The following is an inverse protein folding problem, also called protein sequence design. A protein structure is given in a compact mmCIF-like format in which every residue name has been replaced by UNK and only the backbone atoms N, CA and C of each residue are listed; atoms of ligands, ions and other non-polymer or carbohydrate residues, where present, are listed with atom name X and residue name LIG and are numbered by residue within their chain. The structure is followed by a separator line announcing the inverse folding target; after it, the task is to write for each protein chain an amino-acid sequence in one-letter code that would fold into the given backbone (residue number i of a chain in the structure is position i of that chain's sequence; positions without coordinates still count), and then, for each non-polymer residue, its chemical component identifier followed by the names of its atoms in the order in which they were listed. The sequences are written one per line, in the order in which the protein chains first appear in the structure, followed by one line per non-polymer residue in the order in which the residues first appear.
data_IF_086133304107
#
_entry.id   IF_086133304107
#
_cell.length_a   1.000
_cell.length_b   1.000
_cell.length_c   1.000
_cell.angle_alpha   90.00
_cell.angle_beta   90.00
_cell.angle_gamma   90.00
#
_symmetry.space_group_name_H-M   'P 1'
#
loop_
_entity.id
_entity.type
_entity.pdbx_description
1 polymer ?
#
# COMPACT_ATOMS: atom_id res chain seq x y z
N UNK A 1 -9.26 17.55 3.98
CA UNK A 1 -9.28 17.24 5.65
C UNK A 1 -8.38 18.80 6.29
N UNK A 2 -7.63 19.09 5.14
CA UNK A 2 -7.06 20.42 6.09
C UNK A 2 -5.24 20.04 6.38
N UNK A 3 -4.99 18.40 6.35
CA UNK A 3 -3.90 18.15 6.82
C UNK A 3 -3.48 18.74 5.61
N UNK A 4 -1.59 19.49 6.08
CA UNK A 4 -0.53 19.60 5.26
C UNK A 4 0.26 18.74 5.81
N UNK A 5 1.44 18.62 4.87
CA UNK A 5 2.12 17.60 4.88
C UNK A 5 3.34 18.33 4.18
N UNK A 6 5.07 18.00 4.62
CA UNK A 6 5.70 18.69 3.70
C UNK A 6 6.24 17.15 2.66
N UNK A 7 6.23 17.96 1.19
CA UNK A 7 6.64 17.20 -0.13
C UNK A 7 8.19 17.53 -0.56
N UNK A 8 8.58 16.73 -0.70
CA UNK A 8 10.16 16.80 -1.91
C UNK A 8 9.50 16.55 -3.26
N UNK A 9 9.36 17.07 -4.60
CA UNK A 9 9.40 16.52 -5.63
C UNK A 9 10.82 16.20 -6.31
N UNK A 10 10.93 15.47 -7.03
CA UNK A 10 12.69 15.06 -7.74
C UNK A 10 12.02 15.28 -9.12
N UNK A 11 12.72 16.41 -9.54
CA UNK A 11 12.68 17.06 -11.04
C UNK A 11 13.57 16.20 -11.61
N UNK A 12 14.46 15.67 -11.17
CA UNK A 12 15.64 14.63 -11.52
C UNK A 12 15.81 13.28 -11.37
N UNK A 13 14.27 12.93 -11.13
CA UNK A 13 13.87 11.98 -10.31
C UNK A 13 14.81 11.48 -9.13
N UNK A 14 14.39 10.07 -8.45
CA UNK A 14 15.46 9.29 -7.82
C UNK A 14 17.23 8.76 -7.91
N UNK A 15 17.24 9.55 -8.86
CA UNK A 15 18.81 9.13 -9.39
C UNK A 15 19.63 10.54 -9.50
N UNK A 16 19.17 11.90 -8.80
CA UNK A 16 19.87 12.72 -9.48
C UNK A 16 20.85 12.88 -8.82
N UNK A 17 21.54 12.28 -7.58
CA UNK A 17 22.90 12.09 -6.73
C UNK A 17 23.51 10.23 -7.51
N UNK A 18 23.04 9.78 -8.87
CA UNK A 18 23.86 8.90 -8.98
C UNK A 18 25.48 8.74 -9.69
N UNK A 19 24.90 9.43 -10.44
CA UNK A 19 26.04 9.40 -11.45
C UNK A 19 27.25 10.56 -11.13
N UNK A 20 28.19 10.27 -10.61
CA UNK A 20 28.90 11.36 -9.64
C UNK A 20 30.00 12.31 -10.54
N UNK A 21 29.83 11.74 -11.26
CA UNK A 21 30.85 12.77 -12.72
C UNK A 21 30.10 13.61 -13.18
N UNK A 22 28.90 13.95 -12.75
CA UNK A 22 27.64 14.76 -12.90
C UNK A 22 27.39 15.41 -11.61
N UNK A 23 27.66 14.98 -10.49
CA UNK A 23 27.24 16.14 -9.59
C UNK A 23 27.22 17.69 -9.61
N UNK A 24 28.07 17.91 -9.85
CA UNK A 24 28.09 19.95 -10.20
C UNK A 24 27.01 20.24 -11.43
N UNK A 25 26.65 19.40 -12.50
CA UNK A 25 25.76 19.83 -13.39
C UNK A 25 24.24 19.83 -12.44
N UNK A 26 24.22 18.61 -11.96
CA UNK A 26 23.13 18.20 -11.11
C UNK A 26 22.72 18.83 -10.03
N UNK A 27 23.73 19.13 -9.38
CA UNK A 27 22.96 20.77 -8.47
C UNK A 27 22.63 21.89 -8.83
N UNK A 28 23.45 22.32 -10.01
CA UNK A 28 23.17 23.24 -10.38
C UNK A 28 22.00 23.45 -11.12
N UNK A 29 21.67 22.09 -11.97
CA UNK A 29 19.83 22.40 -12.44
C UNK A 29 18.76 22.01 -11.07
N UNK A 30 19.31 21.29 -9.93
CA UNK A 30 18.38 21.29 -8.71
C UNK A 30 18.10 22.80 -8.50
N UNK A 31 19.49 23.42 -8.33
CA UNK A 31 19.52 24.91 -7.62
C UNK A 31 18.41 25.80 -8.57
N UNK A 32 17.95 25.58 -9.11
CA UNK A 32 16.79 26.54 -10.22
C UNK A 32 15.63 26.37 -9.81
N UNK A 33 15.01 24.71 -9.30
CA UNK A 33 13.90 24.29 -8.54
C UNK A 33 13.90 24.75 -6.78
N UNK A 34 15.23 24.45 -6.48
CA UNK A 34 15.36 25.23 -5.01
C UNK A 34 14.40 25.89 -4.71
N UNK A 35 13.76 25.53 -3.40
CA UNK A 35 12.89 26.62 -2.73
C UNK A 35 13.55 26.86 -1.08
N UNK A 36 14.96 26.37 -1.09
CA UNK A 36 15.47 26.30 0.23
C UNK A 36 17.48 26.01 -0.36
N UNK A 37 17.99 26.48 1.03
CA UNK A 37 19.34 26.44 0.08
C UNK A 37 19.66 24.67 0.35
N UNK A 38 18.43 23.56 0.66
CA UNK A 38 18.63 22.66 1.27
C UNK A 38 18.68 21.71 0.08
N UNK A 39 19.07 21.12 -0.82
CA UNK A 39 18.88 20.37 -2.24
C UNK A 39 19.20 18.97 -1.90
N UNK A 40 18.59 18.31 -2.06
CA UNK A 40 18.78 16.68 -2.28
C UNK A 40 18.74 16.13 -3.40
N UNK A 41 20.05 15.31 -3.31
CA UNK A 41 19.86 14.30 -4.85
C UNK A 41 20.64 13.11 -3.87
N UNK A 42 19.44 12.25 -4.43
CA UNK A 42 18.95 10.86 -4.09
C UNK A 42 20.23 9.99 -5.09
N UNK A 43 21.38 9.43 -4.34
CA UNK A 43 22.64 8.42 -5.10
C UNK A 43 21.70 6.98 -5.13
N UNK A 44 21.13 6.59 -5.87
CA UNK A 44 21.01 5.50 -5.92
C UNK A 44 19.83 5.48 -7.24
N UNK A 45 19.85 4.16 -7.85
CA UNK A 45 18.12 3.35 -8.93
C UNK A 45 17.69 2.23 -8.16
N UNK A 46 16.80 1.71 -8.61
CA UNK A 46 16.14 0.65 -9.18
C UNK A 46 17.45 -0.25 -9.06
N UNK A 47 17.20 -1.46 -7.84
CA UNK A 47 18.29 -2.75 -7.79
C UNK A 47 19.87 -2.26 -8.03
N UNK A 48 19.91 -1.33 -7.48
CA UNK A 48 21.57 -1.22 -7.38
C UNK A 48 22.15 -1.01 -6.03
N UNK A 49 23.04 -2.01 -5.90
CA UNK A 49 23.90 -1.63 -4.72
C UNK A 49 24.59 -0.24 -4.44
N UNK A 50 24.76 -0.23 -3.13
CA UNK A 50 25.47 1.22 -2.50
C UNK A 50 27.09 1.12 -3.16
N UNK A 51 27.04 2.45 -3.67
CA UNK A 51 28.33 2.88 -4.24
C UNK A 51 29.65 3.07 -3.12
N UNK A 52 30.24 2.13 -3.71
CA UNK A 52 31.67 2.65 -2.01
C UNK A 52 32.18 3.63 -1.96
N UNK A 53 32.52 3.88 -3.63
CA UNK A 53 33.35 5.71 -3.76
C UNK A 53 32.63 7.08 -3.26
N UNK A 54 30.93 6.89 -3.11
CA UNK A 54 30.15 8.40 -2.56
C UNK A 54 31.32 8.69 -1.43
N UNK A 55 31.54 7.89 -0.56
CA UNK A 55 32.10 8.90 0.89
C UNK A 55 33.70 9.07 0.30
N UNK A 56 34.27 8.61 -0.74
CA UNK A 56 35.59 10.12 -1.06
C UNK A 56 35.14 10.77 -1.68
N UNK A 57 34.10 10.92 -2.86
CA UNK A 57 33.88 11.61 -3.90
C UNK A 57 33.19 13.32 -2.47
N UNK A 58 32.27 13.22 -1.47
CA UNK A 58 31.94 13.71 -0.85
C UNK A 58 33.04 14.46 -0.08
N UNK A 59 34.18 13.79 0.06
CA UNK A 59 35.48 14.60 1.10
C UNK A 59 35.74 15.91 0.03
N UNK A 60 36.08 14.76 -1.57
CA UNK A 60 37.10 15.58 -2.58
C UNK A 60 35.92 16.85 -2.96
N UNK A 61 34.57 16.59 -3.01
CA UNK A 61 33.88 17.90 -3.27
C UNK A 61 33.67 18.71 -2.28
N UNK A 62 34.04 18.72 -0.96
CA UNK A 62 33.84 19.64 0.14
C UNK A 62 35.52 20.29 -0.17
N UNK A 63 36.38 19.64 -0.73
CA UNK A 63 37.84 20.00 -0.47
C UNK A 63 37.78 20.67 -2.13
N UNK A 64 37.19 20.72 -3.16
CA UNK A 64 36.93 21.34 -4.00
C UNK A 64 36.36 22.40 -4.45
N UNK A 65 35.15 22.31 -3.76
CA UNK A 65 33.97 23.50 -3.76
C UNK A 65 33.41 24.39 -3.14
N UNK A 66 33.88 25.41 -3.24
CA UNK A 66 33.52 26.70 -2.42
C UNK A 66 32.75 26.93 -2.12
N UNK A 67 31.58 27.23 -0.83
CA UNK A 67 30.32 27.89 -0.43
C UNK A 67 29.39 26.70 -0.69
N UNK A 68 29.58 25.50 -1.27
CA UNK A 68 28.45 24.30 -1.02
C UNK A 68 28.92 23.68 -0.59
N UNK A 69 28.20 22.58 0.42
CA UNK A 69 28.54 21.64 1.13
C UNK A 69 27.64 20.28 0.94
N UNK A 70 28.39 19.61 0.66
CA UNK A 70 27.81 18.23 0.58
C UNK A 70 28.16 17.37 1.57
N UNK A 71 26.69 16.54 2.40
CA UNK A 71 26.16 15.58 3.59
C UNK A 71 25.72 14.63 2.97
N UNK A 72 26.37 13.31 3.40
CA UNK A 72 25.80 11.93 3.40
C UNK A 72 24.75 12.66 4.66
N UNK A 73 23.20 12.15 3.84
CA UNK A 73 21.99 12.05 4.78
C UNK A 73 21.60 11.12 4.70
N UNK A 74 20.07 11.13 5.70
CA UNK A 74 19.51 10.07 5.73
C UNK A 74 17.89 11.15 5.00
N UNK A 75 16.56 10.50 4.34
CA UNK A 75 15.41 10.97 3.92
C UNK A 75 15.38 12.16 5.45
N UNK A 76 15.57 11.46 7.03
CA UNK A 76 14.86 11.78 8.01
C UNK A 76 15.47 13.31 8.40
N UNK A 77 16.57 13.31 8.33
CA UNK A 77 17.55 14.17 8.20
C UNK A 77 17.74 15.28 7.48
N UNK A 78 17.22 15.48 6.09
CA UNK A 78 16.80 16.33 4.99
C UNK A 78 15.31 17.10 5.31
N UNK A 79 14.43 16.42 5.69
CA UNK A 79 12.88 16.32 6.36
C UNK A 79 13.34 17.53 7.69
N UNK A 80 14.05 17.28 8.93
CA UNK A 80 14.17 17.50 9.99
C UNK A 80 14.65 18.55 9.62
N UNK A 81 15.56 19.50 8.94
CA UNK A 81 16.19 20.70 8.34
C UNK A 81 14.77 21.72 7.54
N UNK A 82 14.25 20.72 6.48
CA UNK A 82 13.41 21.70 6.06
C UNK A 82 11.98 21.94 6.86
N UNK A 83 11.44 21.10 7.90
CA UNK A 83 10.73 21.60 8.69
C UNK A 83 11.21 23.04 9.68
N UNK A 84 12.20 22.82 9.98
CA UNK A 84 12.62 23.95 10.72
C UNK A 84 12.87 25.28 9.96
N UNK A 85 13.22 25.21 8.73
CA UNK A 85 13.06 26.43 7.57
C UNK A 85 12.20 27.43 7.98
N UNK A 86 12.40 28.85 8.45
CA UNK A 86 11.71 29.67 9.01
C UNK A 86 10.71 30.63 7.76
N UNK A 87 10.83 29.31 5.99
CA UNK A 87 10.39 29.98 5.15
C UNK A 87 9.01 29.75 5.29
N UNK A 88 7.60 29.65 5.22
CA UNK A 88 6.51 29.31 4.32
C UNK A 88 6.48 28.94 2.86
N UNK A 89 6.71 27.24 3.17
CA UNK A 89 6.43 27.01 1.62
C UNK A 89 5.26 27.03 0.94
N UNK A 90 5.16 27.33 -0.57
CA UNK A 90 4.04 26.77 -0.75
C UNK A 90 3.35 25.81 -1.00
N UNK A 91 1.92 26.06 -0.78
CA UNK A 91 1.13 24.47 -0.64
C UNK A 91 0.13 24.28 -1.81
N UNK A 92 0.34 22.96 -2.23
CA UNK A 92 0.06 22.22 -3.61
C UNK A 92 -1.61 21.66 -2.62
N UNK A 93 -2.71 22.06 -3.55
CA UNK A 93 -4.07 21.55 -3.07
C UNK A 93 -4.50 20.41 -4.20
N UNK A 94 -4.54 19.11 -4.09
CA UNK A 94 -5.81 18.09 -4.80
C UNK A 94 -4.59 17.26 -5.06
N UNK A 95 -4.82 16.49 -6.25
CA UNK A 95 -3.81 14.98 -6.95
C UNK A 95 -3.03 15.35 -7.56
N UNK A 96 -1.61 15.21 -7.22
CA UNK A 96 -0.44 15.31 -7.98
C UNK A 96 -0.26 14.37 -9.61
N UNK A 97 -1.25 14.24 -10.30
CA UNK A 97 -1.40 14.22 -11.65
C UNK A 97 -1.63 14.94 -12.85
N UNK A 98 -0.37 15.17 -12.92
CA UNK A 98 0.52 15.93 -13.92
C UNK A 98 1.35 15.74 -14.86
N UNK A 99 1.04 15.70 -16.17
CA UNK A 99 1.78 15.10 -17.16
C UNK A 99 2.99 16.09 -17.67
N UNK A 100 2.88 17.41 -17.39
CA UNK A 100 3.93 18.43 -17.79
C UNK A 100 5.25 17.96 -16.95
N UNK A 101 4.54 17.94 -15.12
CA UNK A 101 5.52 17.83 -14.44
C UNK A 101 6.21 15.88 -14.25
N UNK A 102 5.37 14.98 -14.73
CA UNK A 102 5.91 13.60 -14.46
C UNK A 102 5.31 13.04 -15.52
N UNK A 103 5.94 11.96 -15.80
CA UNK A 103 5.31 10.82 -16.87
C UNK A 103 4.25 9.94 -15.92
N UNK A 104 2.92 10.06 -16.22
CA UNK A 104 1.81 9.23 -15.86
C UNK A 104 1.10 8.18 -16.37
N UNK A 105 1.00 6.92 -15.73
CA UNK A 105 0.69 5.80 -16.39
C UNK A 105 -0.97 5.28 -16.00
N UNK A 106 -1.93 5.81 -16.73
CA UNK A 106 -2.80 5.49 -16.29
C UNK A 106 -3.27 3.68 -16.80
N UNK A 107 -2.48 3.70 -18.06
CA UNK A 107 -3.54 2.46 -18.58
C UNK A 107 -3.18 1.27 -18.05
N UNK A 108 -2.25 1.02 -16.93
CA UNK A 108 -2.14 -0.02 -15.99
C UNK A 108 -3.28 -0.34 -15.06
N UNK A 109 -4.33 0.24 -15.40
CA UNK A 109 -5.59 0.23 -14.75
C UNK A 109 -6.49 -1.24 -15.14
N UNK A 110 -5.80 -1.26 -16.17
CA UNK A 110 -6.39 -1.86 -17.61
C UNK A 110 -5.76 -3.22 -18.12
N UNK A 111 -4.09 -3.17 -17.21
CA UNK A 111 -3.31 -4.38 -17.80
C UNK A 111 -3.57 -5.59 -16.60
N UNK A 112 -3.59 -6.45 -17.18
CA UNK A 112 -3.67 -7.60 -16.32
C UNK A 112 -5.12 -8.14 -15.35
N UNK A 113 -6.18 -6.79 -15.75
CA UNK A 113 -7.65 -6.90 -15.26
C UNK A 113 -7.69 -7.96 -13.90
N UNK A 114 -7.39 -9.25 -14.20
CA UNK A 114 -8.05 -10.15 -13.22
C UNK A 114 -7.19 -10.08 -11.58
N UNK A 115 -6.05 -9.49 -11.77
CA UNK A 115 -5.36 -9.22 -10.75
C UNK A 115 -5.97 -7.85 -9.72
N UNK A 116 -6.63 -6.86 -10.20
CA UNK A 116 -7.22 -5.99 -9.72
C UNK A 116 -8.37 -6.33 -9.16
N UNK A 117 -9.11 -7.30 -10.27
CA UNK A 117 -10.49 -8.11 -9.41
C UNK A 117 -10.19 -8.95 -8.31
N UNK A 118 -9.18 -9.53 -8.59
CA UNK A 118 -8.99 -10.84 -7.25
C UNK A 118 -8.35 -10.13 -6.15
N UNK A 119 -7.59 -8.69 -6.73
CA UNK A 119 -7.13 -7.93 -5.04
C UNK A 119 -8.66 -7.39 -3.96
N UNK A 120 -9.12 -6.83 -5.23
CA UNK A 120 -10.75 -6.26 -4.91
C UNK A 120 -11.20 -7.07 -3.76
N UNK A 121 -11.67 -8.39 -4.51
CA UNK A 121 -12.25 -9.60 -3.79
C UNK A 121 -11.46 -10.06 -2.36
N UNK A 122 -10.17 -10.05 -2.63
CA UNK A 122 -9.35 -10.67 -1.30
C UNK A 122 -9.63 -9.60 -0.39
N UNK A 123 -9.27 -8.45 -0.35
CA UNK A 123 -9.49 -7.17 0.42
C UNK A 123 -10.59 -6.90 1.01
N UNK A 124 -11.50 -7.31 0.28
CA UNK A 124 -12.85 -6.96 0.83
C UNK A 124 -13.41 -8.64 1.19
N UNK A 125 -12.83 -9.43 1.14
CA UNK A 125 -12.88 -10.68 1.98
C UNK A 125 -12.43 -10.98 3.74
N UNK A 126 -11.05 -10.05 3.66
CA UNK A 126 -10.05 -10.13 4.81
C UNK A 126 -10.46 -8.83 5.82
N UNK A 127 -10.92 -7.57 4.80
CA UNK A 127 -12.02 -7.23 5.85
C UNK A 127 -13.07 -7.65 6.78
N UNK A 128 -13.96 -8.20 6.13
CA UNK A 128 -15.06 -9.09 6.22
C UNK A 128 -14.86 -9.99 7.29
N UNK A 129 -13.43 -10.96 7.15
CA UNK A 129 -13.27 -11.59 8.03
C UNK A 129 -12.64 -11.64 9.44
N UNK A 130 -11.62 -10.06 9.16
CA UNK A 130 -11.17 -9.24 10.47
C UNK A 130 -12.54 -8.67 11.47
N UNK A 131 -13.78 -8.13 10.96
CA UNK A 131 -14.64 -7.13 11.16
C UNK A 131 -15.40 -8.24 12.36
N UNK A 132 -15.88 -9.77 11.19
CA UNK A 132 -16.59 -10.55 12.41
C UNK A 132 -15.49 -11.52 13.24
N UNK A 133 -14.53 -11.65 12.74
CA UNK A 133 -13.74 -12.65 13.50
C UNK A 133 -13.35 -11.64 15.49
N UNK A 134 -13.90 -10.00 15.32
CA UNK A 134 -13.60 -9.20 16.37
C UNK A 134 -14.96 -9.23 16.85
N UNK A 135 -15.79 -9.28 15.88
CA UNK A 135 -17.14 -9.30 17.33
C UNK A 135 -17.16 -10.80 17.39
N UNK A 136 -17.05 -11.98 17.08
CA UNK A 136 -16.87 -13.36 17.46
C UNK A 136 -15.78 -13.33 18.13
N UNK A 137 -15.02 -12.67 18.84
CA UNK A 137 -13.76 -12.58 20.03
C UNK A 137 -14.43 -11.62 21.30
N UNK A 138 -15.07 -10.46 20.79
CA UNK A 138 -15.81 -9.42 21.83
C UNK A 138 -17.09 -10.66 22.66
N UNK A 139 -17.81 -11.59 21.81
CA UNK A 139 -18.25 -13.37 22.57
C UNK A 139 -18.30 -14.04 22.91
N UNK A 140 -16.27 -14.06 23.16
CA UNK A 140 -15.85 -15.35 23.69
C UNK A 140 -14.73 -16.10 22.52
N UNK A 141 -14.84 -15.86 21.37
CA UNK A 141 -14.13 -16.56 20.89
C UNK A 141 -12.38 -16.20 20.85
N UNK A 142 -11.62 -16.91 20.78
CA UNK A 142 -10.15 -16.25 20.35
C UNK A 142 -9.99 -15.95 19.14
N UNK A 143 -9.00 -14.69 19.23
CA UNK A 143 -9.18 -13.76 17.61
C UNK A 143 -7.92 -14.31 17.14
N UNK A 144 -7.96 -14.19 15.98
CA UNK A 144 -6.88 -15.02 15.30
C UNK A 144 -5.67 -14.58 14.75
N UNK A 145 -4.98 -13.62 15.35
CA UNK A 145 -4.30 -12.86 14.93
C UNK A 145 -3.17 -12.73 14.20
N UNK A 146 -2.51 -13.49 14.04
CA UNK A 146 -1.40 -14.22 13.97
C UNK A 146 -2.11 -14.73 12.28
N UNK A 147 -2.54 -15.28 11.98
CA UNK A 147 -3.28 -15.82 10.46
C UNK A 147 -4.15 -14.47 10.01
N UNK A 148 -4.75 -13.68 10.04
CA UNK A 148 -5.15 -11.77 9.50
C UNK A 148 -4.06 -11.27 9.48
N UNK A 149 -2.63 -11.22 10.43
CA UNK A 149 -1.76 -10.34 10.22
C UNK A 149 -1.01 -11.37 9.04
N UNK A 150 -0.74 -12.41 9.01
CA UNK A 150 -0.41 -12.79 7.58
C UNK A 150 -0.57 -12.80 6.32
N UNK A 151 -2.42 -12.92 6.38
CA UNK A 151 -3.32 -12.34 5.20
C UNK A 151 -3.20 -10.81 4.83
N UNK A 152 -2.64 -9.98 5.67
CA UNK A 152 -2.73 -8.87 5.70
C UNK A 152 -1.09 -8.37 5.25
N UNK A 153 0.24 -8.85 5.42
CA UNK A 153 1.18 -8.50 4.83
C UNK A 153 0.70 -8.98 2.94
N UNK A 154 0.66 -10.41 2.70
CA UNK A 154 0.21 -11.12 1.47
C UNK A 154 -0.48 -9.85 0.93
N UNK A 155 -1.98 -9.69 0.88
CA UNK A 155 -2.23 -8.73 0.34
C UNK A 155 -1.59 -7.28 0.02
N UNK A 156 -0.70 -7.17 0.95
CA UNK A 156 -0.08 -5.96 1.63
C UNK A 156 1.11 -5.86 0.26
N UNK A 157 1.79 -7.24 -0.15
CA UNK A 157 2.89 -7.46 -1.40
C UNK A 157 2.30 -7.64 -2.49
N UNK A 158 0.94 -7.79 -2.90
CA UNK A 158 0.17 -7.70 -4.19
C UNK A 158 -0.45 -6.54 -4.37
N UNK A 159 -0.42 -4.94 -3.77
CA UNK A 159 -0.38 -3.95 -3.51
C UNK A 159 0.91 -3.16 -3.86
N UNK A 160 2.15 -3.86 -4.18
CA UNK A 160 3.53 -3.26 -4.34
C UNK A 160 3.17 -2.80 -6.15
N UNK A 161 3.78 -1.73 -6.28
CA UNK A 161 3.22 -1.40 -7.46
C UNK A 161 3.44 -1.78 -8.68
N UNK A 162 4.14 -2.59 -9.44
CA UNK A 162 4.45 -3.41 -10.20
C UNK A 162 3.60 -4.74 -10.33
N UNK A 163 3.61 -5.25 -9.60
CA UNK A 163 2.15 -5.76 -8.79
C UNK A 163 1.36 -5.92 -9.06
N UNK A 164 0.50 -4.87 -8.53
CA UNK A 164 -1.40 -4.72 -8.98
C UNK A 164 -1.11 -4.05 -10.23
N UNK A 165 -0.15 -3.63 -10.62
CA UNK A 165 -0.24 -2.29 -12.25
C UNK A 165 0.35 -3.56 -13.60
N UNK A 166 0.56 -5.05 -13.05
CA UNK A 166 0.40 -5.85 -14.16
C UNK A 166 1.70 -5.58 -15.40
N UNK A 167 3.02 -5.05 -14.68
CA UNK A 167 3.98 -4.65 -15.68
C UNK A 167 5.14 -5.37 -15.20
N UNK A 168 5.36 -6.46 -14.40
CA UNK A 168 5.82 -7.62 -14.26
C UNK A 168 6.16 -8.81 -15.39
N UNK A 169 7.23 -9.51 -14.95
CA UNK A 169 6.66 -10.77 -15.95
C UNK A 169 5.96 -12.04 -15.76
N UNK A 170 5.77 -12.88 -16.66
CA UNK A 170 4.69 -13.76 -16.41
C UNK A 170 4.93 -14.28 -15.24
N UNK A 171 5.83 -14.75 -14.62
CA UNK A 171 6.54 -16.10 -13.71
C UNK A 171 5.81 -15.57 -12.19
N UNK A 172 6.34 -13.95 -12.15
CA UNK A 172 5.42 -13.32 -10.82
C UNK A 172 4.39 -13.33 -10.65
N UNK A 173 3.37 -13.66 -11.51
CA UNK A 173 1.88 -13.58 -11.73
C UNK A 173 1.67 -15.09 -11.36
N UNK A 174 2.55 -16.11 -11.44
CA UNK A 174 1.73 -17.45 -10.81
C UNK A 174 1.94 -17.45 -9.37
N UNK A 175 2.89 -16.97 -9.08
CA UNK A 175 3.33 -16.61 -7.69
C UNK A 175 1.75 -15.87 -6.72
N UNK A 176 1.44 -14.44 -7.82
CA UNK A 176 -0.02 -14.01 -7.40
C UNK A 176 -1.29 -14.64 -7.43
N UNK A 177 -1.10 -15.83 -8.07
CA UNK A 177 -2.50 -16.55 -8.16
C UNK A 177 -2.33 -17.96 -7.50
N UNK A 178 -1.03 -17.97 -6.99
CA UNK A 178 -1.38 -18.60 -5.55
C UNK A 178 -1.26 -18.07 -4.46
N UNK A 179 -1.23 -16.96 -4.24
CA UNK A 179 -1.28 -15.98 -2.92
C UNK A 179 -3.05 -15.65 -3.33
N UNK A 180 -3.26 -15.29 -4.47
CA UNK A 180 -5.27 -15.28 -3.82
C UNK A 180 -5.67 -16.96 -3.71
N UNK A 181 -5.23 -17.66 -3.81
CA UNK A 181 -5.94 -19.27 -3.54
C UNK A 181 -5.81 -19.30 -1.93
N UNK A 182 -4.53 -18.82 -1.62
CA UNK A 182 -4.09 -18.90 -0.03
C UNK A 182 -5.26 -17.75 0.51
N UNK A 183 -5.05 -16.92 0.24
CA UNK A 183 -5.96 -15.83 1.15
C UNK A 183 -7.39 -16.09 0.97
N UNK A 184 -8.30 -16.20 -0.28
CA UNK A 184 -9.68 -16.86 -0.08
C UNK A 184 -9.80 -18.26 0.43
N UNK A 185 -8.81 -19.05 0.74
CA UNK A 185 -9.02 -20.47 1.34
C UNK A 185 -9.21 -19.68 3.00
N UNK A 186 -8.55 -19.37 3.36
CA UNK A 186 -8.14 -18.83 4.79
C UNK A 186 -9.10 -17.86 5.52
N UNK A 187 -8.87 -17.13 4.79
CA UNK A 187 -9.93 -15.93 4.98
C UNK A 187 -11.42 -16.47 5.27
N UNK A 188 -11.78 -17.16 3.93
CA UNK A 188 -13.21 -17.82 4.05
C UNK A 188 -13.61 -18.96 5.27
N UNK A 189 -12.56 -19.34 5.54
CA UNK A 189 -12.28 -20.41 6.77
C UNK A 189 -12.56 -19.19 8.04
N UNK A 190 -11.65 -18.49 8.28
CA UNK A 190 -11.38 -17.44 9.42
C UNK A 190 -13.39 -16.62 9.47
N UNK A 191 -13.48 -16.27 8.57
CA UNK A 191 -15.05 -15.79 8.33
C UNK A 191 -16.07 -16.80 8.42
N UNK A 192 -16.04 -18.40 7.99
CA UNK A 192 -16.95 -19.06 8.60
C UNK A 192 -16.79 -19.42 9.64
N UNK A 193 -16.43 -19.48 10.21
CA UNK A 193 -15.92 -20.17 11.94
C UNK A 193 -16.03 -18.46 12.80
N UNK A 194 -16.14 -17.43 12.40
CA UNK A 194 -16.75 -16.36 13.33
C UNK A 194 -18.24 -16.45 13.38
N UNK A 195 -18.25 -16.39 12.11
CA UNK A 195 -19.92 -16.59 11.47
C UNK A 195 -20.65 -17.47 12.47
N UNK A 196 -20.14 -18.55 12.17
CA UNK A 196 -20.77 -19.45 13.26
C UNK A 196 -20.81 -19.53 14.86
N UNK A 197 -19.74 -19.23 14.74
CA UNK A 197 -19.45 -18.56 16.65
C UNK A 197 -20.30 -17.86 16.72
N UNK A 198 -20.42 -16.78 16.78
CA UNK A 198 -21.66 -15.41 16.87
C UNK A 198 -23.29 -16.11 16.38
N UNK A 199 -23.39 -16.66 15.69
CA UNK A 199 -24.85 -17.53 14.99
C UNK A 199 -25.03 -18.70 16.70
N UNK A 200 -23.66 -19.05 16.97
CA UNK A 200 -24.56 -20.11 18.12
C UNK A 200 -24.82 -19.18 19.70
N UNK A 201 -24.29 -18.34 19.39
CA UNK A 201 -25.24 -17.30 20.72
C UNK A 201 -25.91 -16.73 20.52
N UNK A 202 -26.87 -16.94 19.21
CA UNK A 202 -28.12 -16.61 18.95
C UNK A 202 -29.10 -17.36 19.50
N UNK A 203 -30.48 -16.97 20.44
CA UNK A 203 -31.45 -18.07 20.35
C UNK A 203 -32.71 -17.67 19.07
N UNK A 204 -32.68 -18.89 18.55
CA UNK A 204 -33.54 -18.67 17.56
C UNK A 204 -34.86 -19.56 18.34
N UNK A 205 -34.73 -20.38 19.61
CA UNK A 205 -36.18 -20.62 20.08
C UNK A 205 -36.52 -22.04 18.98
N UNK A 206 -35.30 -22.81 18.11
CA UNK A 206 -35.95 -23.20 16.81
C UNK A 206 -34.96 -23.74 15.99
N UNK A 207 -35.53 -23.61 14.30
CA UNK A 207 -35.20 -23.32 13.58
C UNK A 207 -34.57 -21.87 12.79
N UNK A 208 -33.71 -21.36 12.72
CA UNK A 208 -33.88 -19.84 11.99
C UNK A 208 -32.37 -19.84 11.24
N UNK A 209 -32.84 -18.77 10.35
CA UNK A 209 -31.65 -18.23 9.66
C UNK A 209 -30.82 -16.97 9.81
N UNK A 210 -29.58 -16.77 10.28
CA UNK A 210 -28.88 -15.71 10.69
C UNK A 210 -28.58 -15.29 9.39
N UNK A 211 -28.83 -14.01 9.17
CA UNK A 211 -28.04 -12.73 8.32
C UNK A 211 -27.21 -11.89 8.56
N UNK A 212 -25.77 -11.93 8.04
CA UNK A 212 -25.17 -11.15 8.83
C UNK A 212 -24.93 -10.02 7.37
N UNK A 213 -24.82 -8.55 7.88
CA UNK A 213 -24.64 -7.17 6.54
C UNK A 213 -23.35 -6.99 7.02
N UNK A 214 -22.09 -7.83 5.81
CA UNK A 214 -20.75 -6.74 6.12
C UNK A 214 -20.61 -5.45 6.09
N UNK A 215 -21.31 -4.65 5.57
CA UNK A 215 -21.34 -3.44 5.28
C UNK A 215 -21.85 -2.38 6.23
N UNK A 216 -20.82 -1.14 6.40
CA UNK A 216 -21.43 -0.38 7.80
C UNK A 216 -22.24 0.51 7.38
N UNK A 217 -23.43 0.45 6.78
CA UNK A 217 -24.85 1.25 6.00
C UNK A 217 -25.67 -0.18 6.38
N UNK A 218 -27.08 0.57 6.42
CA UNK A 218 -28.28 -0.08 6.26
C UNK A 218 -28.31 -0.29 4.90
N UNK A 219 -28.16 -2.00 4.79
CA UNK A 219 -28.51 -2.55 3.47
C UNK A 219 -29.75 -3.54 3.35
N UNK A 220 -30.82 -3.22 2.27
CA UNK A 220 -32.04 -3.80 1.51
C UNK A 220 -31.45 -4.77 0.37
N UNK A 221 -31.42 -5.91 0.37
CA UNK A 221 -31.17 -7.03 -0.43
C UNK A 221 -31.93 -7.91 -0.31
N UNK A 222 -32.37 -9.13 -1.61
CA UNK A 222 -33.07 -10.20 -1.61
C UNK A 222 -31.56 -11.14 -1.24
N UNK A 223 -31.68 -12.23 -0.38
CA UNK A 223 -30.28 -13.36 -0.07
C UNK A 223 -30.77 -14.58 -0.56
N UNK A 224 -30.54 -15.37 -0.96
CA UNK A 224 -30.65 -16.66 -1.66
C UNK A 224 -30.20 -17.69 -0.60
N UNK A 225 -30.74 -18.58 0.27
CA UNK A 225 -30.48 -19.97 1.24
C UNK A 225 -30.99 -21.44 0.74
N UNK A 226 -30.24 -22.12 0.70
CA UNK A 226 -30.52 -23.22 0.82
C UNK A 226 -31.16 -23.88 2.08
N UNK A 227 -31.90 -23.91 3.32
CA UNK A 227 -32.09 -24.36 4.22
C UNK A 227 -32.41 -25.87 4.45
N UNK A 228 -31.47 -26.31 5.17
CA UNK A 228 -31.49 -28.17 5.23
C UNK A 228 -32.61 -28.16 5.78
N UNK A 229 -33.84 -28.31 5.20
CA UNK A 229 -35.46 -29.19 5.07
C UNK A 229 -35.27 -30.79 5.61
N UNK A 230 -36.19 -31.65 6.46
CA UNK A 230 -36.07 -32.23 6.14
C UNK A 230 -36.36 -33.59 5.64
N UNK A 231 -35.50 -34.07 5.36
CA UNK A 231 -36.12 -35.41 4.02
C UNK A 231 -37.33 -35.29 4.13
N UNK A 232 -38.46 -35.03 3.73
CA UNK A 232 -39.73 -35.26 3.33
C UNK A 232 -40.63 -33.73 2.89
N UNK A 233 -40.10 -32.79 3.14
CA UNK A 233 -40.73 -31.50 2.54
C UNK A 233 -39.81 -30.75 1.59
N UNK A 234 -38.73 -31.47 0.72
CA UNK A 234 -38.43 -31.25 -0.98
C UNK A 234 -38.81 -30.86 -2.03
N UNK A 235 -40.28 -31.39 -1.77
CA UNK A 235 -41.32 -31.18 -2.90
C UNK A 235 -42.70 -30.76 -2.59
N UNK A 236 -42.93 -29.68 -2.05
CA UNK A 236 -44.06 -28.95 -1.95
C UNK A 236 -43.26 -27.69 -1.91
#
# INVERSE_FOLDING_TARGET
DGTTIVSHWMPLSYRGGLDIDKWEGTFIELNKFASTPYILMPCGSGSMPPQPEIPQAVKDWNQTQAGVEMKIATPREFFQVLESFPKRLETIEGELYDDELAEVFPQVCSSRIWIVQGFRECEALLCSAEEFATIAWLLGAPYPADELRDAWKEISYIAFHDVITGCGVDEIYEDVREIFVILKTDLSRILAESLNYIASKVNTNGRGTVVFNPLPWRTSNWVETNPDLPEGEKDQ
#
